data_IF_661085191832
#
_entry.id   IF_661085191832
#
_cell.length_a   1.000
_cell.length_b   1.000
_cell.length_c   1.000
_cell.angle_alpha   90.00
_cell.angle_beta   90.00
_cell.angle_gamma   90.00
#
_symmetry.space_group_name_H-M   'P 1'
#
loop_
_entity.id
_entity.type
_entity.pdbx_description
1 polymer ?
#
# COMPACT_ATOMS: atom_id res chain seq x y z
N UNK A 1 -12.60 -5.41 4.27
CA UNK A 1 -12.07 -4.58 5.64
C UNK A 1 -10.60 -3.46 5.53
N UNK A 2 -9.88 -4.79 5.07
CA UNK A 2 -8.93 -3.94 4.87
C UNK A 2 -8.67 -3.65 3.82
N UNK A 3 -8.48 -4.04 2.46
CA UNK A 3 -8.66 -3.52 1.36
C UNK A 3 -9.63 -2.39 1.23
N UNK A 4 -10.68 -2.81 1.39
CA UNK A 4 -12.24 -1.58 1.17
C UNK A 4 -11.64 -0.88 2.01
N UNK A 5 -11.77 -0.68 3.27
CA UNK A 5 -11.42 0.32 4.49
C UNK A 5 -10.45 1.12 3.60
N UNK A 6 -9.02 0.62 3.26
CA UNK A 6 -7.68 1.83 2.11
C UNK A 6 -8.45 3.15 1.99
N UNK A 7 -9.57 3.22 0.68
CA UNK A 7 -9.41 4.17 0.43
C UNK A 7 -9.84 5.64 1.56
N UNK A 8 -10.72 5.16 2.92
CA UNK A 8 -10.77 6.25 3.30
C UNK A 8 -9.52 6.58 4.57
N UNK A 9 -8.90 5.29 4.91
CA UNK A 9 -7.76 5.28 5.42
C UNK A 9 -6.53 6.38 5.30
N UNK A 10 -6.80 6.04 4.00
CA UNK A 10 -5.29 6.43 3.06
C UNK A 10 -5.41 7.18 2.01
N UNK A 11 -7.19 7.65 1.64
CA UNK A 11 -6.70 8.92 0.52
C UNK A 11 -7.56 9.92 0.57
N UNK A 12 -7.86 10.46 2.03
CA UNK A 12 -7.96 12.02 1.90
C UNK A 12 -6.58 12.73 2.22
N UNK A 13 -5.29 12.10 1.95
CA UNK A 13 -3.97 12.43 1.80
C UNK A 13 -3.67 13.15 0.28
N UNK A 14 -3.31 14.48 0.03
CA UNK A 14 -2.33 14.69 -0.59
C UNK A 14 -1.48 13.71 -1.60
N UNK A 15 -1.45 13.95 -2.87
CA UNK A 15 -0.25 13.32 -3.56
C UNK A 15 -0.64 11.91 -3.58
N UNK A 16 -1.48 11.27 -3.31
CA UNK A 16 -2.10 9.58 -3.16
C UNK A 16 -3.24 9.88 -4.62
N UNK A 17 -3.03 8.82 -5.38
CA UNK A 17 -4.42 8.48 -6.46
C UNK A 17 -4.59 7.69 -7.05
N UNK A 18 -5.39 6.86 -6.38
CA UNK A 18 -6.06 5.55 -6.87
C UNK A 18 -6.51 5.34 -8.18
N UNK A 19 -5.72 4.12 -8.72
CA UNK A 19 -5.74 3.87 -10.82
C UNK A 19 -7.32 3.69 -10.60
N UNK A 20 -8.12 4.63 -11.67
CA UNK A 20 -8.96 3.67 -12.17
C UNK A 20 -9.31 2.09 -12.44
N UNK A 21 -10.27 1.80 -12.05
CA UNK A 21 -10.75 0.72 -12.82
C UNK A 21 -9.54 -0.22 -11.87
N UNK A 22 -9.28 -0.78 -10.81
CA UNK A 22 -8.59 -2.10 -10.67
C UNK A 22 -9.25 -3.40 -9.93
N UNK A 23 -9.61 -4.42 -10.81
CA UNK A 23 -10.07 -5.76 -10.78
C UNK A 23 -9.15 -6.57 -10.31
N UNK A 24 -7.94 -6.72 -9.70
CA UNK A 24 -6.91 -7.41 -9.17
C UNK A 24 -7.08 -6.80 -7.33
N UNK A 25 -7.06 -5.43 -7.09
CA UNK A 25 -6.96 -5.55 -5.50
C UNK A 25 -6.69 -3.87 -5.68
N UNK A 26 -6.36 -2.83 -5.11
CA UNK A 26 -6.32 -1.70 -5.12
C UNK A 26 -4.91 -1.21 -5.41
N UNK A 27 -4.74 -0.04 -6.05
CA UNK A 27 -3.35 0.12 -6.99
C UNK A 27 -3.74 1.79 -6.76
N UNK A 28 -2.44 2.30 -6.28
CA UNK A 28 -2.70 3.67 -5.82
C UNK A 28 -0.85 4.17 -6.46
N UNK A 29 -0.66 5.45 -6.78
CA UNK A 29 -0.16 6.07 -7.46
C UNK A 29 0.52 7.35 -6.43
N UNK A 30 1.31 7.64 -6.10
CA UNK A 30 2.01 8.72 -5.14
C UNK A 30 3.20 9.58 -5.78
N UNK A 31 2.59 10.99 -5.53
CA UNK A 31 3.71 11.52 -6.20
C UNK A 31 4.82 11.65 -5.32
N UNK A 32 6.17 12.75 -6.07
CA UNK A 32 7.51 13.28 -5.20
C UNK A 32 7.84 13.11 -3.87
N UNK A 33 6.64 14.04 -3.27
CA UNK A 33 6.65 13.95 -1.91
C UNK A 33 6.61 12.50 -1.23
N UNK A 34 5.95 11.84 -1.61
CA UNK A 34 5.52 10.49 -0.88
C UNK A 34 6.06 9.13 -1.47
N UNK A 35 6.97 9.69 -2.64
CA UNK A 35 8.11 9.15 -2.80
C UNK A 35 7.93 8.08 -4.17
N UNK A 36 7.08 9.09 -5.26
CA UNK A 36 7.43 9.01 -6.35
C UNK A 36 7.23 7.72 -7.23
N UNK A 37 5.94 6.91 -7.03
CA UNK A 37 5.97 5.59 -7.67
C UNK A 37 4.73 5.14 -7.20
N UNK A 38 4.62 3.55 -7.01
CA UNK A 38 2.87 3.34 -7.43
C UNK A 38 3.09 2.19 -5.91
N UNK A 39 2.02 1.43 -5.18
CA UNK A 39 1.78 0.31 -5.16
C UNK A 39 0.31 -0.60 -5.66
N UNK A 40 0.34 -1.59 -4.88
CA UNK A 40 -0.57 -2.59 -5.39
C UNK A 40 -1.19 -3.55 -4.27
N UNK A 41 -1.87 -3.30 -3.64
CA UNK A 41 -2.31 -3.80 -2.15
C UNK A 41 -3.87 -5.29 -3.08
N UNK A 42 -3.54 -6.48 -3.11
CA UNK A 42 -4.34 -7.70 -3.70
C UNK A 42 -4.47 -8.79 -2.38
N UNK A 43 -5.86 -9.24 -2.51
CA UNK A 43 -5.98 -10.46 -1.82
C UNK A 43 -5.50 -11.19 -2.95
N UNK A 44 -4.77 -12.43 -2.55
CA UNK A 44 -4.40 -14.10 -3.06
C UNK A 44 -5.86 -14.62 -2.87
N UNK A 45 -5.55 -15.79 -4.62
CA UNK A 45 -6.90 -16.36 -5.09
C UNK A 45 -6.12 -18.02 -3.76
N UNK A 46 -5.40 -18.18 -3.41
CA UNK A 46 -4.81 -19.52 -3.56
C UNK A 46 -4.60 -19.51 -1.76
N UNK A 47 -3.67 -18.64 -1.40
CA UNK A 47 -3.17 -18.86 0.18
C UNK A 47 -3.80 -17.50 1.04
N UNK A 48 -4.13 -17.45 2.18
CA UNK A 48 -4.91 -16.45 3.08
C UNK A 48 -3.70 -15.50 3.44
N UNK A 49 -3.01 -15.01 2.50
CA UNK A 49 -2.25 -13.78 2.60
C UNK A 49 -2.43 -12.69 1.62
N UNK A 50 -1.98 -11.23 1.87
CA UNK A 50 -2.09 -10.43 0.94
C UNK A 50 -0.78 -9.89 0.27
N UNK A 51 -0.58 -10.19 -0.85
CA UNK A 51 0.69 -9.05 -1.51
C UNK A 51 0.57 -7.97 -1.80
N UNK A 52 1.58 -7.35 -1.34
CA UNK A 52 2.03 -5.97 -1.69
C UNK A 52 3.10 -5.70 -2.60
N UNK A 53 2.78 -5.06 -3.80
CA UNK A 53 3.53 -4.53 -4.77
C UNK A 53 3.92 -3.66 -4.67
N UNK A 54 5.37 -2.46 -4.51
CA UNK A 54 5.47 -1.45 -4.13
C UNK A 54 7.08 -1.02 -5.11
N UNK A 55 6.59 0.02 -5.89
CA UNK A 55 7.63 0.76 -6.82
C UNK A 55 7.88 2.18 -7.04
N UNK A 56 9.42 2.09 -6.90
CA UNK A 56 9.35 4.01 -7.39
C UNK A 56 10.44 3.96 -7.91
N UNK A 57 10.29 5.60 -8.47
CA UNK A 57 11.78 6.38 -9.32
C UNK A 57 12.35 6.80 -8.56
N UNK A 58 12.00 6.91 -7.33
CA UNK A 58 13.19 7.61 -6.31
C UNK A 58 13.70 6.97 -5.47
N UNK A 59 15.46 7.14 -5.25
CA UNK A 59 15.99 6.47 -4.40
C UNK A 59 15.50 6.47 -2.77
N UNK A 60 15.40 5.27 -2.56
CA UNK A 60 14.52 5.23 -0.90
C UNK A 60 13.04 5.68 -0.92
N UNK A 61 12.53 5.62 -1.85
CA UNK A 61 10.67 5.80 -2.53
C UNK A 61 9.98 4.79 -1.98
N UNK A 62 10.09 3.32 -1.84
CA UNK A 62 9.64 2.51 -1.72
C UNK A 62 9.81 2.26 -0.08
N UNK A 63 10.98 2.61 0.45
CA UNK A 63 10.75 2.62 2.07
C UNK A 63 10.17 3.51 2.34
N UNK A 64 10.20 4.87 1.90
CA UNK A 64 8.62 5.87 1.87
C UNK A 64 7.54 5.89 1.74
N UNK A 65 7.09 4.77 0.72
CA UNK A 65 5.77 4.45 0.52
C UNK A 65 5.38 3.21 1.54
N UNK A 66 6.19 2.13 1.96
CA UNK A 66 5.81 1.32 2.95
C UNK A 66 5.85 2.04 4.35
N UNK A 67 6.58 3.30 4.78
CA UNK A 67 6.33 3.82 6.27
C UNK A 67 5.24 4.41 6.06
N UNK A 68 4.38 5.29 4.99
CA UNK A 68 3.12 5.70 5.03
C UNK A 68 2.00 4.44 5.23
N UNK A 69 2.19 3.49 4.30
CA UNK A 69 1.23 2.20 4.04
C UNK A 69 1.53 1.95 5.75
N UNK A 70 2.88 1.38 6.23
CA UNK A 70 2.12 0.57 8.10
C UNK A 70 1.53 1.24 8.40
N UNK A 71 1.53 2.84 9.08
CA UNK A 71 0.52 3.01 9.43
C UNK A 71 -0.78 2.74 9.60
N UNK A 72 -1.29 2.63 8.21
CA UNK A 72 -2.78 2.19 8.32
C UNK A 72 -2.74 0.60 8.00
N UNK A 73 -1.61 -0.20 7.89
CA UNK A 73 -1.81 -1.44 7.94
C UNK A 73 -1.60 -1.90 9.41
N UNK A 74 -0.85 -1.31 10.46
CA UNK A 74 -0.74 -1.90 12.02
C UNK A 74 -2.33 -1.17 12.36
N UNK A 75 -3.00 -0.38 12.07
CA UNK A 75 -4.22 -0.27 12.56
C UNK A 75 -5.33 -0.96 12.07
N UNK A 76 -4.84 -2.49 11.01
CA UNK A 76 -5.38 -3.66 10.96
C UNK A 76 -5.61 -4.77 11.70
N UNK A 77 -6.54 -5.07 12.23
CA UNK A 77 -6.34 -6.49 13.49
C UNK A 77 -6.79 -7.61 12.45
N UNK A 78 -5.53 -8.72 13.07
CA UNK A 78 -5.62 -9.66 12.51
C UNK A 78 -4.63 -9.94 10.88
N UNK A 79 -3.62 -8.68 10.93
CA UNK A 79 -2.69 -8.97 10.04
C UNK A 79 -1.62 -9.19 10.24
N UNK A 80 -0.76 -10.47 9.84
CA UNK A 80 0.84 -10.37 10.23
C UNK A 80 1.70 -9.63 9.27
N UNK A 81 2.63 -8.59 9.80
CA UNK A 81 3.23 -7.58 9.03
C UNK A 81 4.54 -7.67 9.39
N UNK A 82 5.11 -9.30 9.97
CA UNK A 82 6.25 -9.45 10.05
C UNK A 82 7.36 -9.68 9.02
N UNK A 83 6.74 -9.72 7.78
CA UNK A 83 7.30 -9.31 6.36
C UNK A 83 7.74 -8.04 6.14
N UNK A 84 6.41 -7.10 6.45
CA UNK A 84 6.36 -5.66 5.74
C UNK A 84 7.76 -5.11 6.74
N UNK A 85 7.79 -5.41 8.34
CA UNK A 85 8.72 -5.08 9.01
C UNK A 85 9.83 -5.54 8.69
N UNK A 86 10.57 -6.56 8.34
CA UNK A 86 11.69 -6.75 7.52
C UNK A 86 12.26 -5.99 6.18
N UNK A 87 11.17 -5.25 5.39
CA UNK A 87 11.32 -4.46 4.27
C UNK A 87 11.58 -3.00 4.40
N UNK A 88 10.98 -2.37 5.89
CA UNK A 88 11.54 -1.09 6.56
C UNK A 88 13.30 -1.48 6.98
#
# INVERSE_FOLDING_TARGET
AVISGLPEGVFPQPGWTEAPNNYEGIRVSLDGEHGDGWFLLRLSVHDPIMPLNVESDQKGGVKRILEHLSVYLNGCDGLDLSSLNKSL
#
